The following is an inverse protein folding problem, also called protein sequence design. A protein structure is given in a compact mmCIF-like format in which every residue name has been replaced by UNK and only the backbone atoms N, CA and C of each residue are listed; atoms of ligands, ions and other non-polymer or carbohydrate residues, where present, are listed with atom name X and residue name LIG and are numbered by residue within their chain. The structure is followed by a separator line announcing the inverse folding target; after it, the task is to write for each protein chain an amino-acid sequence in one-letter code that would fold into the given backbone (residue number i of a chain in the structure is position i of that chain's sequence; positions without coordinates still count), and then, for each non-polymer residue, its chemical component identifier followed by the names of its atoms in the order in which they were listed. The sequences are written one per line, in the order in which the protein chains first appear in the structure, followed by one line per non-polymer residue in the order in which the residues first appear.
data_IF_640739023386
#
_entry.id   IF_640739023386
#
_cell.length_a   1.000
_cell.length_b   1.000
_cell.length_c   1.000
_cell.angle_alpha   90.00
_cell.angle_beta   90.00
_cell.angle_gamma   90.00
#
_symmetry.space_group_name_H-M   'P 1'
#
loop_
_entity.id
_entity.type
_entity.pdbx_description
1 polymer ?
#
# COMPACT_ATOMS: atom_id res chain seq x y z
N UNK A 1 -68.20 14.66 -9.66
CA UNK A 1 -67.45 14.42 -11.07
C UNK A 1 -66.59 13.11 -10.77
N UNK A 2 -66.81 11.97 -11.99
CA UNK A 2 -65.96 10.65 -12.31
C UNK A 2 -64.60 10.60 -12.72
N UNK A 3 -63.66 9.67 -11.98
CA UNK A 3 -62.78 9.47 -12.86
C UNK A 3 -62.40 8.02 -12.21
N UNK A 4 -63.04 7.10 -13.33
CA UNK A 4 -62.87 5.86 -13.68
C UNK A 4 -61.06 5.30 -13.57
N UNK A 5 -61.49 3.97 -13.01
CA UNK A 5 -60.51 2.92 -12.84
C UNK A 5 -60.97 2.17 -13.82
N UNK A 6 -59.49 1.32 -14.12
CA UNK A 6 -59.86 0.39 -15.67
C UNK A 6 -59.47 0.29 -16.70
N UNK A 7 -58.57 -0.19 -17.36
CA UNK A 7 -57.90 -1.65 -17.73
C UNK A 7 -56.68 -1.86 -18.48
N UNK A 8 -55.72 -2.49 -18.72
CA UNK A 8 -55.25 -3.46 -19.35
C UNK A 8 -54.18 -3.56 -19.75
N UNK A 9 -53.19 -4.82 -20.47
CA UNK A 9 -53.67 -5.99 -19.91
C UNK A 9 -52.59 -6.97 -19.69
N UNK A 10 -52.71 -8.07 -19.06
CA UNK A 10 -52.09 -9.86 -19.45
C UNK A 10 -50.32 -9.58 -19.99
N UNK A 11 -50.07 -10.36 -19.49
CA UNK A 11 -49.31 -11.52 -20.46
C UNK A 11 -48.15 -12.01 -19.52
N UNK A 12 -48.17 -13.84 -19.38
CA UNK A 12 -47.29 -14.75 -19.85
C UNK A 12 -45.68 -14.42 -19.20
N UNK A 13 -46.02 -15.46 -18.05
CA UNK A 13 -44.58 -16.11 -17.33
C UNK A 13 -43.96 -17.04 -18.96
N UNK A 14 -43.44 -16.90 -19.84
CA UNK A 14 -42.73 -16.97 -20.76
C UNK A 14 -41.28 -17.85 -19.77
N UNK A 15 -40.94 -18.90 -19.35
CA UNK A 15 -39.80 -19.31 -19.15
C UNK A 15 -38.87 -19.35 -20.51
N UNK A 16 -37.87 -18.93 -20.71
CA UNK A 16 -36.82 -18.61 -21.94
C UNK A 16 -35.65 -19.40 -21.19
N UNK A 17 -36.02 -20.81 -21.55
CA UNK A 17 -35.00 -22.29 -21.34
C UNK A 17 -33.21 -21.71 -21.85
N UNK A 18 -33.02 -20.78 -22.49
CA UNK A 18 -32.06 -20.09 -23.40
C UNK A 18 -30.59 -19.60 -22.33
N UNK A 19 -30.96 -19.47 -21.01
CA UNK A 19 -29.66 -18.87 -20.51
C UNK A 19 -28.61 -19.74 -20.18
N UNK A 20 -29.57 -21.03 -19.86
CA UNK A 20 -28.51 -22.50 -19.65
C UNK A 20 -27.34 -22.39 -20.23
N UNK A 21 -27.37 -22.53 -21.28
CA UNK A 21 -26.38 -22.91 -22.24
C UNK A 21 -25.10 -21.98 -22.87
N UNK A 22 -25.43 -20.97 -22.52
CA UNK A 22 -23.90 -20.08 -22.36
C UNK A 22 -23.07 -20.18 -21.28
N UNK A 23 -23.50 -20.36 -20.46
CA UNK A 23 -22.39 -20.66 -19.27
C UNK A 23 -21.44 -21.68 -19.24
N UNK A 24 -22.14 -23.21 -20.15
CA UNK A 24 -20.68 -24.47 -20.68
C UNK A 24 -19.89 -23.75 -20.99
N UNK A 25 -20.31 -23.08 -22.30
CA UNK A 25 -19.71 -22.67 -23.22
C UNK A 25 -18.38 -21.69 -22.86
N UNK A 26 -18.76 -20.88 -21.92
CA UNK A 26 -18.00 -20.06 -21.07
C UNK A 26 -16.85 -21.07 -20.29
N UNK A 27 -17.18 -21.92 -19.68
CA UNK A 27 -16.55 -22.96 -18.74
C UNK A 27 -15.43 -23.35 -19.44
N UNK A 28 -16.12 -23.99 -21.28
CA UNK A 28 -14.83 -24.47 -22.25
C UNK A 28 -14.29 -23.94 -22.65
N UNK A 29 -14.41 -22.59 -22.56
CA UNK A 29 -13.26 -21.85 -23.25
C UNK A 29 -12.09 -21.15 -22.38
N UNK A 30 -12.57 -21.16 -20.71
CA UNK A 30 -11.46 -21.14 -20.05
C UNK A 30 -10.84 -22.23 -19.92
N UNK A 31 -11.05 -23.28 -20.57
CA UNK A 31 -10.36 -25.04 -20.35
C UNK A 31 -9.05 -24.84 -21.35
N UNK A 32 -8.89 -23.99 -22.61
CA UNK A 32 -8.45 -24.35 -23.74
C UNK A 32 -7.47 -23.25 -23.74
N UNK A 33 -7.28 -22.61 -22.72
CA UNK A 33 -5.64 -21.89 -23.43
C UNK A 33 -4.71 -22.78 -23.03
N UNK A 34 -3.92 -22.81 -24.19
CA UNK A 34 -2.71 -23.65 -24.55
C UNK A 34 -1.97 -22.97 -23.44
N UNK A 35 -0.69 -24.16 -23.24
CA UNK A 35 0.70 -23.67 -22.15
C UNK A 35 1.78 -22.98 -23.35
N UNK A 36 0.97 -21.65 -23.60
CA UNK A 36 2.05 -20.87 -24.15
C UNK A 36 3.22 -20.56 -22.93
N UNK A 37 3.88 -21.10 -22.89
CA UNK A 37 5.17 -20.39 -21.76
C UNK A 37 4.90 -19.25 -20.84
N UNK A 38 4.36 -19.09 -19.88
CA UNK A 38 4.48 -18.64 -18.82
C UNK A 38 6.32 -17.79 -18.95
N UNK A 39 6.33 -16.75 -18.69
CA UNK A 39 7.99 -16.22 -18.59
C UNK A 39 8.08 -16.25 -17.38
N UNK A 40 8.92 -17.28 -17.16
CA UNK A 40 9.72 -17.32 -15.92
C UNK A 40 9.50 -16.24 -14.37
N UNK A 41 8.87 -16.78 -13.27
CA UNK A 41 8.63 -15.71 -12.53
C UNK A 41 10.13 -14.79 -12.08
N UNK A 42 10.03 -14.08 -13.16
CA UNK A 42 11.44 -13.16 -12.47
C UNK A 42 11.55 -12.79 -11.27
N UNK A 43 12.82 -13.15 -10.56
CA UNK A 43 14.02 -13.18 -9.18
C UNK A 43 12.61 -11.80 -8.31
N UNK A 44 12.40 -11.79 -7.25
CA UNK A 44 11.68 -10.92 -7.00
C UNK A 44 12.68 -9.43 -6.86
N UNK A 45 12.17 -8.44 -6.99
CA UNK A 45 13.06 -7.29 -7.04
C UNK A 45 13.99 -7.07 -5.13
N UNK A 46 15.39 -7.09 -5.69
CA UNK A 46 15.90 -7.01 -4.44
C UNK A 46 14.88 -6.09 -3.09
N UNK A 47 14.36 -7.40 -2.35
CA UNK A 47 13.48 -6.73 -1.51
C UNK A 47 14.56 -6.33 -0.27
N UNK A 48 13.82 -4.88 0.19
CA UNK A 48 14.81 -4.63 1.23
C UNK A 48 15.16 -5.66 2.29
N UNK A 49 16.39 -6.03 2.75
CA UNK A 49 16.29 -7.19 3.37
C UNK A 49 15.60 -6.70 4.59
N UNK A 50 14.69 -7.65 4.73
CA UNK A 50 13.59 -7.99 5.94
C UNK A 50 14.55 -7.31 7.44
N UNK A 51 15.56 -8.22 7.90
CA UNK A 51 16.34 -7.88 8.86
C UNK A 51 16.36 -6.30 9.26
N UNK A 52 17.22 -5.45 7.71
CA UNK A 52 17.73 -4.31 8.17
C UNK A 52 16.00 -3.48 8.23
N UNK A 53 15.02 -3.29 7.56
CA UNK A 53 13.94 -2.79 7.69
C UNK A 53 13.11 -3.73 9.28
N UNK A 54 13.58 -4.29 10.21
CA UNK A 54 13.32 -4.86 11.42
C UNK A 54 14.37 -3.59 12.35
N UNK A 55 15.96 -3.87 12.34
CA UNK A 55 16.59 -3.35 12.86
C UNK A 55 16.10 -1.87 12.85
N UNK A 56 16.12 -1.09 11.84
CA UNK A 56 15.90 0.32 11.76
C UNK A 56 14.74 0.40 12.40
N UNK A 57 13.68 -0.40 12.33
CA UNK A 57 12.06 -0.02 13.11
C UNK A 57 12.46 -0.54 14.63
N UNK A 58 13.35 -1.16 15.36
CA UNK A 58 13.51 -1.17 16.22
C UNK A 58 14.11 0.40 16.71
N UNK A 59 15.48 0.03 16.10
CA UNK A 59 16.07 1.68 16.63
C UNK A 59 15.25 3.01 17.08
N UNK A 60 14.04 3.05 15.84
CA UNK A 60 13.16 3.89 15.71
C UNK A 60 12.11 3.78 17.43
N UNK A 61 11.77 2.79 17.21
CA UNK A 61 11.20 2.24 18.80
C UNK A 61 11.75 2.45 19.85
N UNK A 62 13.46 2.38 19.79
CA UNK A 62 14.15 2.76 21.11
C UNK A 62 14.33 4.35 21.45
N UNK A 63 14.19 4.53 20.03
CA UNK A 63 14.66 6.84 20.14
C UNK A 63 13.09 7.19 20.12
N UNK A 64 12.47 6.98 20.72
CA UNK A 64 10.60 7.42 20.65
C UNK A 64 10.91 9.37 21.80
N UNK A 65 11.85 8.86 22.34
CA UNK A 65 12.34 10.36 23.45
C UNK A 65 12.61 11.57 22.62
N UNK A 66 12.32 12.77 22.83
CA UNK A 66 13.06 13.81 21.58
C UNK A 66 14.86 14.30 21.77
N UNK A 67 15.02 14.04 23.03
CA UNK A 67 16.16 14.11 23.85
C UNK A 67 17.56 12.61 23.55
N UNK A 68 17.10 11.69 22.69
CA UNK A 68 17.94 10.47 22.00
C UNK A 68 18.61 11.22 20.54
N UNK A 69 19.58 10.99 20.48
CA UNK A 69 20.66 11.35 19.36
C UNK A 69 20.28 9.74 18.16
N UNK A 70 18.71 9.59 17.87
CA UNK A 70 18.64 9.16 16.65
C UNK A 70 19.24 9.17 15.60
N UNK A 71 19.80 10.05 14.94
CA UNK A 71 21.03 10.08 14.12
C UNK A 71 22.48 9.56 13.96
N UNK A 72 22.63 9.24 15.66
CA UNK A 72 24.00 8.72 15.68
C UNK A 72 23.19 7.10 15.51
N UNK A 73 22.72 6.57 15.55
CA UNK A 73 21.82 5.10 16.16
C UNK A 73 21.65 5.58 14.32
N UNK A 74 21.42 5.98 13.42
CA UNK A 74 21.24 5.61 12.05
C UNK A 74 22.31 5.60 11.23
N UNK A 75 23.46 6.95 11.32
CA UNK A 75 24.44 6.31 10.94
C UNK A 75 24.89 5.18 10.58
N UNK A 76 25.11 4.12 10.90
CA UNK A 76 25.45 2.88 10.27
C UNK A 76 24.70 1.94 9.46
N UNK A 77 23.45 2.79 9.52
CA UNK A 77 22.49 2.42 8.05
C UNK A 77 22.84 3.08 6.76
N UNK A 78 23.07 4.17 6.84
CA UNK A 78 23.21 5.53 6.08
C UNK A 78 23.82 4.75 4.23
N UNK A 79 24.57 3.91 4.44
CA UNK A 79 25.11 3.23 2.99
C UNK A 79 24.14 2.33 2.20
N UNK A 80 23.39 1.87 3.49
CA UNK A 80 22.23 1.14 3.01
C UNK A 80 20.90 1.35 2.56
N UNK A 81 20.48 3.03 2.90
CA UNK A 81 19.18 3.28 2.86
C UNK A 81 19.06 3.52 1.52
N UNK A 82 17.79 2.92 1.33
CA UNK A 82 17.66 3.22 -0.36
C UNK A 82 15.79 3.16 -0.04
N UNK A 83 15.13 4.22 -0.69
CA UNK A 83 13.47 4.22 -0.93
C UNK A 83 12.46 3.19 -0.52
N UNK A 84 13.10 2.37 -0.76
CA UNK A 84 12.19 0.81 -0.74
C UNK A 84 12.08 0.36 0.89
N UNK A 85 13.42 0.89 1.07
CA UNK A 85 13.51 0.38 2.89
C UNK A 85 12.76 1.14 3.41
N UNK A 86 12.71 3.03 3.25
CA UNK A 86 12.46 3.93 3.71
C UNK A 86 11.19 3.67 3.88
N UNK A 87 10.05 3.66 2.71
CA UNK A 87 8.84 2.84 2.48
C UNK A 87 8.60 1.72 3.43
N UNK A 88 9.56 0.85 3.39
CA UNK A 88 9.01 -0.24 4.12
C UNK A 88 8.93 -0.07 6.01
N UNK A 89 10.08 0.92 5.90
CA UNK A 89 10.40 1.40 7.57
C UNK A 89 8.94 2.12 7.90
N UNK A 90 8.62 3.45 7.21
CA UNK A 90 7.48 3.99 7.35
C UNK A 90 6.41 3.15 7.84
N UNK A 91 6.05 2.13 6.45
CA UNK A 91 4.20 1.21 6.65
C UNK A 91 4.98 0.68 7.95
N UNK A 92 5.76 0.19 8.71
CA UNK A 92 6.18 -0.36 9.88
C UNK A 92 5.56 0.51 11.31
N UNK A 93 6.42 1.92 11.12
CA UNK A 93 6.07 2.37 11.78
C UNK A 93 5.12 3.11 12.51
N UNK A 94 3.91 2.95 11.73
CA UNK A 94 2.59 3.19 12.17
C UNK A 94 2.32 4.05 13.23
N UNK A 95 2.58 3.35 14.43
CA UNK A 95 2.65 4.21 15.86
C UNK A 95 3.45 5.04 16.49
N UNK A 96 4.59 5.34 15.88
CA UNK A 96 5.79 5.91 15.77
C UNK A 96 6.16 7.41 14.94
N UNK A 97 4.43 7.95 14.83
CA UNK A 97 4.75 9.64 14.39
C UNK A 97 6.12 10.21 14.31
N UNK A 98 6.59 10.67 15.57
CA UNK A 98 7.70 11.49 15.74
C UNK A 98 9.08 10.56 15.48
N UNK A 99 9.47 9.37 15.91
CA UNK A 99 10.67 8.85 15.29
C UNK A 99 10.53 8.52 13.50
N UNK A 100 9.64 8.07 13.18
CA UNK A 100 9.62 8.27 12.02
C UNK A 100 9.57 9.41 10.84
N UNK A 101 8.87 10.28 11.45
CA UNK A 101 9.20 11.83 10.91
C UNK A 101 11.62 12.43 10.84
N UNK A 102 11.11 12.12 12.12
CA UNK A 102 13.06 12.51 12.05
C UNK A 102 13.73 11.57 11.24
N UNK A 103 13.82 10.17 11.33
CA UNK A 103 13.94 9.28 10.52
C UNK A 103 13.88 9.67 9.02
N UNK A 104 12.61 10.33 8.86
CA UNK A 104 12.75 10.54 7.15
C UNK A 104 13.50 12.02 6.90
N UNK A 105 13.13 13.18 7.88
CA UNK A 105 14.41 14.44 7.94
C UNK A 105 15.80 13.67 7.56
N UNK A 106 16.33 12.67 8.60
CA UNK A 106 17.72 12.55 8.35
C UNK A 106 18.09 11.76 7.11
N UNK A 107 17.08 10.99 6.74
CA UNK A 107 17.28 10.08 5.31
C UNK A 107 17.27 11.29 4.33
N UNK A 108 17.20 12.01 4.48
CA UNK A 108 17.14 13.49 3.30
C UNK A 108 18.79 13.79 3.41
N UNK A 109 19.55 13.74 4.23
CA UNK A 109 20.75 14.03 4.77
C UNK A 109 21.93 13.27 4.37
N UNK A 110 21.26 12.03 3.85
CA UNK A 110 22.23 11.08 3.24
C UNK A 110 22.83 11.33 1.74
N UNK A 111 24.09 11.22 1.25
CA UNK A 111 24.26 11.99 0.29
C UNK A 111 23.65 10.81 -1.04
N UNK A 112 23.05 11.51 -1.82
CA UNK A 112 22.49 11.21 -3.27
C UNK A 112 20.96 10.12 -2.96
N UNK A 113 20.77 10.62 -1.65
CA UNK A 113 19.21 9.71 -1.53
C UNK A 113 18.45 10.56 -1.88
N UNK A 114 17.49 10.46 -2.08
CA UNK A 114 15.88 11.23 -2.60
C UNK A 114 14.68 10.54 -2.06
N UNK A 115 13.41 11.07 -1.01
CA UNK A 115 12.69 10.49 -1.16
C UNK A 115 11.54 10.42 -2.28
N UNK A 116 10.93 8.96 -2.66
CA UNK A 116 9.76 9.71 -3.71
C UNK A 116 8.48 9.73 -2.95
N UNK A 117 7.41 10.20 -4.32
CA UNK A 117 5.89 10.43 -4.23
C UNK A 117 5.32 9.55 -2.60
N UNK A 118 5.62 8.04 -3.02
CA UNK A 118 5.03 7.13 -1.81
C UNK A 118 5.58 7.61 -0.69
N UNK A 119 6.97 7.66 -0.73
CA UNK A 119 7.28 7.89 0.94
C UNK A 119 6.97 8.98 1.59
N UNK A 120 6.97 10.16 0.77
CA UNK A 120 5.73 11.22 1.28
C UNK A 120 4.52 10.94 1.46
N UNK A 121 3.95 10.42 1.16
CA UNK A 121 2.34 9.79 1.03
C UNK A 121 2.02 8.87 2.12
N UNK A 122 3.45 8.09 2.55
CA UNK A 122 3.09 6.79 3.55
C UNK A 122 3.38 7.72 5.05
N UNK A 123 4.24 8.75 4.78
CA UNK A 123 4.53 9.62 5.81
C UNK A 123 3.45 10.77 6.63
N UNK A 124 2.79 11.25 5.31
CA UNK A 124 1.88 11.86 5.52
C UNK A 124 0.23 11.21 6.38
N UNK A 125 0.06 9.95 5.60
CA UNK A 125 -1.08 9.02 6.35
C UNK A 125 -0.47 8.74 7.67
N UNK A 126 0.97 8.54 7.99
CA UNK A 126 1.33 7.79 9.39
C UNK A 126 1.03 9.47 10.40
N UNK A 127 1.06 10.51 9.81
CA UNK A 127 1.52 11.61 11.13
C UNK A 127 -0.14 12.07 10.75
N UNK A 128 -0.98 12.69 10.04
CA UNK A 128 -2.49 12.04 10.06
C UNK A 128 -2.99 11.41 10.78
N UNK A 129 -2.83 10.05 10.83
CA UNK A 129 -3.70 8.82 11.49
C UNK A 129 -3.24 8.73 13.24
N UNK A 130 -1.72 10.11 13.17
CA UNK A 130 -1.70 10.07 14.56
C UNK A 130 -1.81 11.24 15.02
N UNK A 131 -2.87 12.32 14.69
CA UNK A 131 -3.10 13.58 14.60
C UNK A 131 -1.69 14.88 14.90
N UNK A 132 -0.83 14.61 14.38
CA UNK A 132 0.42 15.24 14.81
C UNK A 132 0.34 16.16 13.20
N UNK A 133 -0.32 17.30 13.48
CA UNK A 133 -0.32 18.12 12.02
C UNK A 133 0.92 19.06 12.14
N UNK A 134 1.15 19.15 13.61
CA UNK A 134 2.41 20.03 13.46
C UNK A 134 3.70 19.87 12.15
N UNK A 135 3.79 18.29 12.59
CA UNK A 135 4.85 17.87 11.68
C UNK A 135 4.75 17.65 10.34
N UNK A 136 3.60 18.52 9.69
CA UNK A 136 3.32 17.67 8.69
C UNK A 136 3.40 19.04 7.98
N UNK A 137 3.87 20.01 8.56
CA UNK A 137 4.56 21.48 7.86
C UNK A 137 5.71 21.80 8.22
N UNK A 138 6.81 20.61 8.78
CA UNK A 138 8.39 20.26 9.05
C UNK A 138 8.86 19.83 7.78
N UNK A 139 9.15 20.37 7.19
CA UNK A 139 10.15 19.62 5.68
C UNK A 139 10.68 19.82 5.45
#
# INVERSE_FOLDING_TARGET
MAIRSLSSPASSRTRCRTIQSLNSLLHCLVRLRPLASRPDPLPPPPEPSTDLVNEVSRVLSDHRSPHHDLETSLGPFSPHISTSLVEQVLKRSKNLAFPAHRFFLWAKTVPGFQHNAISYRILINLLGSSKNFSLLWDF
#
